data_IF_425747974377
#
_entry.id   IF_425747974377
#
_cell.length_a   1.000
_cell.length_b   1.000
_cell.length_c   1.000
_cell.angle_alpha   90.00
_cell.angle_beta   90.00
_cell.angle_gamma   90.00
#
_symmetry.space_group_name_H-M   'P 1'
#
loop_
_entity.id
_entity.type
_entity.pdbx_description
1 polymer ?
#
# COMPACT_ATOMS: atom_id res chain seq x y z
N UNK A 1 40.94 -45.72 14.27
CA UNK A 1 39.74 -44.85 13.88
C UNK A 1 39.69 -43.50 13.78
N UNK A 2 40.57 -43.06 14.55
CA UNK A 2 40.82 -40.89 14.50
C UNK A 2 40.63 -40.63 13.25
N UNK A 3 41.50 -40.90 12.19
CA UNK A 3 42.14 -40.38 11.05
C UNK A 3 40.80 -39.73 10.32
N UNK A 4 40.15 -40.86 9.93
CA UNK A 4 38.28 -40.83 9.47
C UNK A 4 37.44 -39.87 9.71
N UNK A 5 37.28 -39.32 10.66
CA UNK A 5 36.66 -38.04 11.83
C UNK A 5 37.34 -37.01 11.70
N UNK A 6 38.81 -37.00 11.35
CA UNK A 6 39.42 -35.29 11.09
C UNK A 6 39.30 -35.09 9.91
N UNK A 7 39.44 -36.06 9.20
CA UNK A 7 39.16 -35.55 7.53
C UNK A 7 37.52 -34.98 7.18
N UNK A 8 36.35 -35.55 7.98
CA UNK A 8 35.52 -35.20 7.59
C UNK A 8 35.02 -34.06 8.33
N UNK A 9 35.42 -33.81 9.91
CA UNK A 9 35.92 -32.75 10.38
C UNK A 9 36.32 -31.14 9.48
N UNK A 10 37.51 -31.81 8.74
CA UNK A 10 37.68 -30.70 7.64
C UNK A 10 37.26 -30.58 6.32
N UNK A 11 36.59 -31.70 5.69
CA UNK A 11 35.95 -31.52 4.99
C UNK A 11 34.41 -30.55 5.20
N UNK A 12 33.90 -30.96 6.31
CA UNK A 12 32.38 -29.82 6.65
C UNK A 12 32.87 -28.30 6.68
N UNK A 13 34.09 -27.77 7.56
CA UNK A 13 34.45 -26.64 7.27
C UNK A 13 34.87 -25.93 6.27
N UNK A 14 35.29 -26.69 5.04
CA UNK A 14 35.45 -26.08 4.02
C UNK A 14 34.29 -25.86 3.37
N UNK A 15 33.23 -27.02 3.19
CA UNK A 15 31.59 -26.95 2.86
C UNK A 15 31.60 -25.85 3.25
N UNK A 16 31.32 -25.49 4.79
CA UNK A 16 30.62 -23.80 5.71
C UNK A 16 31.37 -22.83 5.14
N UNK A 17 32.46 -22.82 4.97
CA UNK A 17 33.39 -21.91 4.58
C UNK A 17 32.86 -20.88 2.96
N UNK A 18 32.59 -22.56 2.43
CA UNK A 18 31.71 -22.13 0.94
C UNK A 18 30.88 -21.68 1.07
N UNK A 19 29.79 -22.11 1.32
CA UNK A 19 28.59 -21.73 1.69
C UNK A 19 28.49 -20.32 2.22
N UNK A 20 29.09 -19.90 3.05
CA UNK A 20 29.38 -18.58 4.00
C UNK A 20 30.29 -17.21 2.48
N UNK A 21 31.24 -17.99 1.91
CA UNK A 21 31.75 -17.04 1.06
C UNK A 21 31.27 -17.06 -0.24
N UNK A 22 29.79 -17.80 -0.52
CA UNK A 22 28.70 -17.86 -1.39
C UNK A 22 27.66 -16.80 -1.35
N UNK A 23 27.27 -17.05 0.18
CA UNK A 23 26.21 -16.54 0.96
C UNK A 23 26.78 -14.44 0.48
N UNK A 24 28.02 -14.21 1.11
CA UNK A 24 28.73 -12.76 1.07
C UNK A 24 28.38 -12.14 -0.53
N UNK A 25 29.06 -13.08 -1.32
CA UNK A 25 28.98 -12.73 -2.58
C UNK A 25 27.48 -12.29 -2.71
N UNK A 26 26.46 -12.98 -2.45
CA UNK A 26 25.38 -13.20 -3.11
C UNK A 26 24.69 -11.62 -2.34
N UNK A 27 24.94 -11.55 -1.63
CA UNK A 27 24.72 -9.86 -0.46
C UNK A 27 25.48 -8.87 -0.94
N UNK A 28 26.66 -9.13 -1.60
CA UNK A 28 27.40 -7.52 -2.04
C UNK A 28 26.89 -7.63 -3.79
N UNK A 29 26.63 -8.77 -4.56
CA UNK A 29 25.84 -8.19 -5.80
C UNK A 29 24.35 -7.92 -5.64
N UNK A 30 23.61 -8.36 -4.71
CA UNK A 30 22.13 -7.15 -4.13
C UNK A 30 22.80 -6.09 -3.96
N UNK A 31 23.49 -5.41 -3.03
CA UNK A 31 24.08 -4.21 -2.71
C UNK A 31 24.34 -3.60 -3.47
N UNK A 32 25.50 -3.54 -5.00
CA UNK A 32 25.77 -3.10 -5.37
C UNK A 32 24.84 -2.72 -6.94
N UNK A 33 23.62 -3.95 -7.04
CA UNK A 33 22.84 -3.96 -8.05
C UNK A 33 21.73 -2.60 -7.56
N UNK A 34 21.58 -2.57 -5.85
CA UNK A 34 20.54 -1.63 -5.25
C UNK A 34 21.46 -0.22 -5.90
N UNK A 35 22.58 0.37 -5.20
CA UNK A 35 23.31 1.07 -5.79
C UNK A 35 23.19 1.56 -6.96
N UNK A 36 23.10 0.85 -7.82
CA UNK A 36 23.42 1.19 -9.32
C UNK A 36 22.05 1.72 -9.92
N UNK A 37 20.76 1.26 -9.45
CA UNK A 37 19.50 1.27 -9.46
C UNK A 37 19.52 2.81 -8.96
N UNK A 38 19.64 3.07 -7.52
CA UNK A 38 19.45 4.35 -6.99
C UNK A 38 20.19 5.44 -7.97
N UNK A 39 21.81 4.99 -8.03
CA UNK A 39 21.93 6.02 -9.00
C UNK A 39 21.77 6.21 -10.52
N UNK A 40 21.08 5.59 -11.22
CA UNK A 40 20.07 5.68 -12.78
C UNK A 40 18.90 6.09 -12.14
N UNK A 41 18.54 6.02 -10.97
CA UNK A 41 17.19 6.82 -10.45
C UNK A 41 17.49 8.37 -10.43
N UNK A 42 18.26 8.58 -9.84
CA UNK A 42 18.98 10.27 -9.24
C UNK A 42 19.35 10.29 -10.80
N UNK A 43 19.83 10.02 -11.76
CA UNK A 43 20.44 10.42 -13.06
C UNK A 43 19.12 10.79 -14.17
N UNK A 44 18.54 9.64 -14.02
CA UNK A 44 16.69 10.23 -14.64
C UNK A 44 15.43 11.13 -14.22
N UNK A 45 15.85 11.22 -12.77
CA UNK A 45 14.80 12.24 -11.99
C UNK A 45 15.38 13.25 -12.40
N UNK A 46 17.22 13.73 -12.87
CA UNK A 46 17.85 14.79 -13.27
C UNK A 46 17.36 14.75 -14.52
N UNK A 47 17.50 14.11 -15.26
CA UNK A 47 17.01 14.21 -17.10
C UNK A 47 15.73 14.34 -17.37
N UNK A 48 14.78 14.37 -16.41
CA UNK A 48 12.92 14.48 -16.96
C UNK A 48 12.81 16.05 -15.50
N UNK A 49 14.09 16.45 -14.79
CA UNK A 49 13.79 17.68 -14.36
C UNK A 49 12.56 19.00 -15.10
N UNK A 50 13.22 19.22 -16.40
CA UNK A 50 12.12 19.85 -17.15
C UNK A 50 10.66 19.41 -17.46
N UNK A 51 10.16 18.28 -17.47
CA UNK A 51 9.54 17.48 -17.23
C UNK A 51 8.51 17.69 -15.87
N UNK A 52 9.02 17.72 -14.98
CA UNK A 52 8.48 17.80 -13.66
C UNK A 52 7.98 19.36 -13.17
N UNK A 53 9.19 20.03 -13.47
CA UNK A 53 8.85 21.66 -13.18
C UNK A 53 7.73 22.07 -14.61
N UNK A 54 7.67 21.38 -15.22
CA UNK A 54 6.39 22.15 -16.60
C UNK A 54 5.27 21.52 -15.96
N UNK A 55 5.00 20.05 -15.44
CA UNK A 55 4.00 19.54 -14.75
C UNK A 55 2.93 20.33 -13.62
N UNK A 56 4.42 20.94 -12.76
CA UNK A 56 4.56 21.78 -10.95
C UNK A 56 4.12 23.02 -11.89
N UNK A 57 4.30 23.48 -12.81
CA UNK A 57 3.67 25.05 -13.21
C UNK A 57 2.20 24.92 -14.19
N UNK A 58 1.78 23.78 -14.83
CA UNK A 58 0.68 23.46 -15.23
C UNK A 58 -0.21 23.11 -14.40
N UNK A 59 0.20 22.57 -13.20
CA UNK A 59 -1.04 21.77 -12.32
C UNK A 59 -2.01 22.75 -12.53
N UNK A 60 -1.79 23.97 -12.28
CA UNK A 60 -3.04 25.02 -12.22
C UNK A 60 -4.11 24.93 -13.19
N UNK A 61 -3.46 24.67 -14.28
CA UNK A 61 -4.36 25.01 -15.42
C UNK A 61 -5.03 24.48 -16.22
N UNK A 62 -6.17 24.79 -16.55
CA UNK A 62 -7.53 24.34 -17.12
C UNK A 62 -7.12 22.80 -18.02
N UNK A 63 -5.75 22.96 -18.93
CA UNK A 63 -5.95 21.76 -19.56
C UNK A 63 -5.12 20.35 -19.11
N UNK A 64 -5.51 19.84 -19.96
CA UNK A 64 -4.43 18.30 -19.63
C UNK A 64 -3.16 18.21 -19.58
N UNK A 65 -2.54 17.47 -18.53
CA UNK A 65 -1.25 17.20 -18.26
C UNK A 65 -0.93 16.73 -19.22
N UNK A 66 0.15 17.04 -20.29
CA UNK A 66 0.97 16.35 -21.00
C UNK A 66 1.52 15.32 -20.54
N UNK A 67 1.66 14.24 -21.53
CA UNK A 67 2.35 13.01 -21.20
C UNK A 67 3.76 12.62 -21.15
N UNK A 68 4.71 11.97 -20.95
CA UNK A 68 5.87 12.14 -20.66
C UNK A 68 6.50 11.87 -21.93
N UNK A 69 7.43 12.91 -22.36
CA UNK A 69 8.01 12.91 -23.80
C UNK A 69 8.56 11.72 -24.52
N UNK A 70 8.51 11.03 -24.97
CA UNK A 70 9.27 10.27 -26.09
C UNK A 70 9.00 8.79 -25.23
N UNK A 71 10.07 7.91 -26.15
CA UNK A 71 10.08 6.28 -25.62
C UNK A 71 10.71 6.51 -24.66
N UNK A 72 9.82 6.20 -23.05
CA UNK A 72 10.48 6.07 -21.83
C UNK A 72 10.68 4.87 -21.68
N UNK A 73 12.02 4.25 -21.33
CA UNK A 73 12.32 2.61 -20.64
C UNK A 73 11.32 2.39 -19.84
N UNK A 74 12.04 1.19 -19.62
CA UNK A 74 10.90 0.55 -18.09
C UNK A 74 11.34 1.84 -16.75
N UNK A 75 12.07 1.65 -16.78
CA UNK A 75 12.91 2.52 -15.66
C UNK A 75 12.37 4.03 -15.41
N UNK A 76 12.91 4.48 -16.56
CA UNK A 76 12.13 5.76 -16.71
C UNK A 76 10.76 5.96 -16.38
N UNK A 77 9.99 5.38 -16.96
CA UNK A 77 8.20 5.03 -16.64
C UNK A 77 8.62 4.81 -14.80
N UNK A 78 9.25 4.20 -14.56
CA UNK A 78 9.06 3.36 -12.86
C UNK A 78 9.32 5.03 -11.81
N UNK A 79 10.40 5.71 -12.21
CA UNK A 79 10.26 6.34 -11.68
C UNK A 79 9.68 8.29 -11.95
N UNK A 80 9.10 8.21 -13.07
CA UNK A 80 8.21 8.98 -13.40
C UNK A 80 6.40 8.80 -12.36
N UNK A 81 5.99 8.01 -12.57
CA UNK A 81 4.71 6.74 -11.77
C UNK A 81 5.26 7.15 -10.78
N UNK A 82 6.07 6.81 -9.75
CA UNK A 82 6.75 7.17 -8.12
C UNK A 82 6.52 8.39 -8.00
N UNK A 83 7.15 9.39 -9.14
CA UNK A 83 7.23 11.06 -8.38
C UNK A 83 5.83 11.40 -8.35
N UNK A 84 5.21 11.27 -9.76
CA UNK A 84 3.30 11.27 -9.98
C UNK A 84 2.60 10.91 -8.29
N UNK A 85 3.24 10.05 -8.35
CA UNK A 85 2.26 8.96 -7.05
C UNK A 85 3.00 9.48 -5.59
N UNK A 86 3.32 10.01 -5.42
CA UNK A 86 4.03 10.68 -4.16
C UNK A 86 3.45 12.28 -4.41
N UNK A 87 3.19 12.91 -5.61
CA UNK A 87 2.12 14.10 -6.09
C UNK A 87 0.66 13.91 -5.36
N UNK A 88 0.35 12.93 -5.55
CA UNK A 88 -0.71 12.23 -5.70
C UNK A 88 -1.46 12.65 -4.05
N UNK A 89 -0.41 12.10 -3.30
CA UNK A 89 -0.73 11.99 -1.92
C UNK A 89 -0.39 12.93 -1.19
N UNK A 90 -0.18 13.68 -1.38
CA UNK A 90 0.40 15.35 -0.82
C UNK A 90 -1.08 16.60 -1.77
N UNK A 91 -1.60 16.33 -2.78
CA UNK A 91 -2.15 17.36 -2.92
C UNK A 91 -3.73 16.50 -3.14
N UNK A 92 -4.14 17.44 -2.86
CA UNK A 92 -6.36 17.39 -2.81
C UNK A 92 -7.03 18.01 -3.85
N UNK A 93 -8.54 17.31 -4.05
CA UNK A 93 -9.10 18.15 -5.28
C UNK A 93 -8.74 18.14 -6.50
N UNK A 94 -8.85 19.07 -6.90
CA UNK A 94 -8.39 19.15 -8.59
C UNK A 94 -7.37 18.90 -9.45
N UNK A 95 -6.47 19.33 -8.68
CA UNK A 95 -5.05 18.60 -8.60
C UNK A 95 -4.42 17.31 -8.40
N UNK A 96 -5.11 16.67 -7.45
CA UNK A 96 -4.97 15.36 -7.46
C UNK A 96 -5.89 14.28 -8.81
N UNK A 97 -6.89 15.05 -9.05
CA UNK A 97 -7.34 14.38 -9.70
C UNK A 97 -6.81 14.75 -11.67
N UNK A 98 -6.01 15.04 -11.98
CA UNK A 98 -5.18 15.37 -12.66
C UNK A 98 -4.11 14.19 -12.86
N UNK A 99 -3.18 14.49 -11.59
CA UNK A 99 -2.34 12.97 -11.35
C UNK A 99 -2.77 12.19 -11.38
N UNK A 100 -4.04 11.60 -10.99
CA UNK A 100 -4.62 10.49 -11.46
C UNK A 100 -4.95 10.03 -12.37
N UNK A 101 -5.75 11.02 -13.57
CA UNK A 101 -5.58 11.11 -14.74
C UNK A 101 -4.51 11.24 -15.30
N UNK A 102 -3.51 11.51 -15.62
CA UNK A 102 -2.00 11.40 -16.13
C UNK A 102 -1.70 9.86 -15.71
N UNK A 103 -1.55 9.30 -14.92
CA UNK A 103 -1.54 8.14 -14.48
C UNK A 103 -2.25 6.98 -15.77
N UNK A 104 -3.72 7.62 -16.01
CA UNK A 104 -4.14 6.60 -16.88
C UNK A 104 -3.64 6.96 -17.59
N UNK A 105 -3.53 8.08 -18.22
CA UNK A 105 -3.72 8.41 -19.66
C UNK A 105 -2.20 7.95 -19.91
N UNK A 106 -0.64 8.15 -19.19
CA UNK A 106 0.18 7.20 -19.62
C UNK A 106 0.49 5.57 -19.19
N UNK A 107 -0.92 5.04 -19.71
CA UNK A 107 -0.59 3.16 -18.95
C UNK A 107 -0.13 3.16 -17.62
N UNK A 108 0.14 3.58 -16.66
CA UNK A 108 0.50 3.25 -16.11
C UNK A 108 0.14 2.26 -15.14
N UNK A 109 -2.05 2.76 -15.06
CA UNK A 109 -2.78 1.98 -14.41
C UNK A 109 -2.70 0.47 -15.02
N UNK A 110 -2.80 0.27 -16.18
CA UNK A 110 -3.39 -0.66 -16.62
C UNK A 110 -2.03 -1.50 -17.39
N UNK A 111 -0.42 -0.88 -17.24
CA UNK A 111 0.71 -1.72 -16.43
C UNK A 111 0.53 -2.51 -15.40
N UNK A 112 0.03 -1.87 -13.93
CA UNK A 112 0.13 -2.55 -13.04
C UNK A 112 -1.04 -3.52 -12.84
N UNK A 113 -1.87 -3.46 -13.25
CA UNK A 113 -3.24 -3.92 -13.03
C UNK A 113 -2.78 -5.43 -13.93
N UNK A 114 -1.72 -5.49 -15.02
CA UNK A 114 -1.12 -6.96 -15.16
C UNK A 114 -0.90 -7.24 -14.28
N UNK A 115 0.33 -6.79 -13.43
CA UNK A 115 1.51 -7.50 -12.26
C UNK A 115 0.78 -8.46 -11.41
N UNK A 116 -0.66 -7.89 -11.00
CA UNK A 116 -1.65 -8.54 -10.35
C UNK A 116 -1.52 -10.01 -10.67
N UNK A 117 -1.84 -10.53 -11.70
CA UNK A 117 -1.40 -11.66 -12.07
C UNK A 117 0.22 -12.49 -12.21
N UNK A 118 1.05 -11.99 -11.80
CA UNK A 118 2.31 -12.15 -11.79
C UNK A 118 2.65 -13.43 -10.90
N UNK A 119 2.88 -14.17 -11.18
CA UNK A 119 3.16 -15.79 -10.56
C UNK A 119 4.15 -15.59 -9.48
N UNK A 120 5.16 -14.05 -9.64
CA UNK A 120 5.91 -13.79 -8.14
C UNK A 120 5.01 -12.72 -7.30
N UNK A 121 5.06 -13.41 -6.29
CA UNK A 121 4.38 -12.40 -5.08
C UNK A 121 4.69 -11.46 -4.74
N UNK A 122 6.11 -11.28 -5.16
CA UNK A 122 6.41 -9.68 -4.58
C UNK A 122 6.37 -8.83 -5.83
N UNK A 123 6.01 -9.02 -7.16
CA UNK A 123 5.79 -8.46 -7.89
C UNK A 123 4.34 -7.88 -7.27
N UNK A 124 3.19 -8.95 -6.88
CA UNK A 124 1.65 -8.65 -7.04
C UNK A 124 2.21 -7.76 -5.74
N UNK A 125 2.37 -7.72 -4.99
CA UNK A 125 2.37 -6.43 -3.75
C UNK A 125 2.66 -5.38 -4.26
N UNK A 126 3.97 -5.26 -4.89
CA UNK A 126 4.47 -3.89 -5.54
C UNK A 126 3.60 -3.70 -6.71
N UNK A 127 3.00 -3.88 -7.42
CA UNK A 127 1.32 -3.63 -7.64
C UNK A 127 0.66 -3.18 -7.12
N UNK A 128 0.56 -4.06 -6.82
CA UNK A 128 -0.89 -3.58 -5.77
C UNK A 128 -0.84 -1.92 -4.67
N UNK A 129 0.93 -2.10 -4.16
CA UNK A 129 0.84 -0.53 -3.35
C UNK A 129 1.11 0.30 -4.46
N UNK A 130 1.39 0.02 -5.48
CA UNK A 130 1.15 1.55 -6.75
C UNK A 130 0.20 1.73 -7.43
N UNK A 131 -0.94 0.60 -7.76
CA UNK A 131 -2.32 1.27 -7.75
C UNK A 131 -3.17 1.53 -6.41
N UNK A 132 -3.04 1.67 -5.46
CA UNK A 132 -2.90 2.48 -4.02
C UNK A 132 -2.63 3.65 -4.43
N UNK A 133 -1.55 4.03 -4.65
CA UNK A 133 -1.19 5.01 -4.80
C UNK A 133 -1.35 5.94 -6.23
N UNK A 134 -1.36 5.45 -6.89
CA UNK A 134 -2.50 5.64 -8.50
C UNK A 134 -4.33 5.61 -8.40
N UNK A 135 -4.58 5.79 -6.92
CA UNK A 135 -5.88 5.74 -6.61
C UNK A 135 -6.81 4.72 -7.56
N UNK A 136 -6.05 3.92 -8.25
CA UNK A 136 -7.10 2.71 -9.05
C UNK A 136 -8.25 2.23 -9.13
N UNK A 137 -9.22 2.87 -9.00
CA UNK A 137 -10.19 1.98 -8.42
C UNK A 137 -10.98 1.09 -9.49
N UNK A 138 -10.50 0.63 -10.40
CA UNK A 138 -10.41 -0.37 -11.42
C UNK A 138 -9.62 -2.00 -10.48
N UNK A 139 -8.65 -1.71 -9.73
CA UNK A 139 -7.61 -2.93 -8.82
C UNK A 139 -8.61 -3.11 -7.96
N UNK A 140 -9.86 -2.60 -7.37
CA UNK A 140 -10.31 -2.45 -5.85
C UNK A 140 -10.98 -3.99 -5.95
N UNK A 141 -11.54 -4.52 -6.74
CA UNK A 141 -12.00 -5.69 -6.77
C UNK A 141 -10.92 -7.07 -6.64
N UNK A 142 -9.80 -6.50 -7.54
CA UNK A 142 -8.59 -8.03 -7.05
C UNK A 142 -7.76 -7.79 -5.93
N UNK A 143 -7.67 -6.41 -5.07
CA UNK A 143 -6.86 -6.26 -4.24
C UNK A 143 -7.72 -6.53 -3.51
N UNK A 144 -9.38 -6.76 -3.30
CA UNK A 144 -10.24 -7.25 -2.10
C UNK A 144 -10.01 -9.02 -2.15
N UNK A 145 -9.86 -9.03 -3.32
CA UNK A 145 -9.44 -10.94 -3.48
C UNK A 145 -8.34 -11.06 -3.05
N UNK A 146 -7.15 -10.53 -3.23
CA UNK A 146 -5.75 -10.73 -2.49
C UNK A 146 -6.10 -10.60 -0.74
N UNK A 147 -6.46 -9.50 -0.64
CA UNK A 147 -6.65 -9.38 1.05
C UNK A 147 -7.85 -10.55 1.69
N UNK A 148 -8.50 -10.97 0.67
CA UNK A 148 -9.31 -12.09 1.14
C UNK A 148 -8.66 -13.52 1.56
N UNK A 149 -7.45 -14.14 0.97
CA UNK A 149 -6.76 -14.54 0.05
C UNK A 149 -5.53 -14.75 1.31
N UNK A 150 -4.94 -13.73 1.60
CA UNK A 150 -3.74 -13.00 2.46
C UNK A 150 -4.40 -13.54 3.94
N UNK A 151 -3.28 -14.55 4.68
CA UNK A 151 -2.57 -14.36 5.98
C UNK A 151 -2.44 -12.76 6.17
N UNK A 152 -3.00 -12.71 7.99
CA UNK A 152 -2.74 -10.67 8.31
C UNK A 152 -0.86 -11.06 8.36
N UNK A 153 0.04 -10.41 8.17
CA UNK A 153 1.16 -9.44 7.64
C UNK A 153 1.08 -8.39 7.70
N UNK A 154 2.34 -7.44 7.66
CA UNK A 154 2.52 -6.36 6.72
C UNK A 154 2.27 -6.11 5.71
N UNK A 155 1.82 -7.32 5.18
CA UNK A 155 1.63 -6.84 3.56
C UNK A 155 -0.17 -6.80 3.38
N UNK A 156 -0.69 -7.52 4.26
CA UNK A 156 -2.03 -7.20 4.01
C UNK A 156 -2.19 -5.71 4.52
N UNK A 157 -1.24 -5.24 5.17
CA UNK A 157 -1.77 -3.85 5.47
C UNK A 157 -1.41 -2.76 3.99
N UNK A 158 -0.96 -3.46 3.79
CA UNK A 158 -0.33 -2.72 2.12
C UNK A 158 -1.29 -2.58 1.40
N UNK A 159 -1.90 -3.72 1.24
CA UNK A 159 -2.82 -4.05 0.26
C UNK A 159 -3.95 -3.32 0.92
N UNK A 160 -4.73 -3.79 2.24
CA UNK A 160 -5.35 -2.65 2.63
C UNK A 160 -5.91 -1.41 2.33
N UNK A 161 -4.53 -0.59 2.89
CA UNK A 161 -4.31 0.70 2.21
C UNK A 161 -4.18 1.38 0.85
N UNK A 162 -4.07 0.32 0.05
CA UNK A 162 -3.99 0.16 -1.36
C UNK A 162 -5.55 0.01 -1.76
N UNK A 163 -6.22 -0.22 -0.96
CA UNK A 163 -7.97 -0.73 -1.36
C UNK A 163 -8.39 0.61 -0.99
N UNK A 164 -8.34 1.27 0.42
CA UNK A 164 -8.73 2.28 0.79
C UNK A 164 -8.24 3.76 -0.01
N UNK A 165 -7.25 3.67 -0.39
CA UNK A 165 -6.81 4.89 -1.23
C UNK A 165 -7.95 5.07 -2.44
N UNK A 166 -8.27 4.12 -3.11
CA UNK A 166 -8.81 3.55 -4.22
C UNK A 166 -9.95 3.20 -4.31
N UNK A 167 -10.88 2.77 -2.98
CA UNK A 167 -12.09 2.66 -3.19
C UNK A 167 -13.48 3.81 -3.48
N UNK A 168 -14.19 3.42 -4.31
CA UNK A 168 -15.24 4.19 -4.80
C UNK A 168 -16.69 4.46 -4.47
N UNK A 169 -17.21 3.10 -3.52
CA UNK A 169 -17.89 2.60 -2.59
C UNK A 169 -17.57 2.44 -1.15
N UNK A 170 -18.33 2.75 -0.44
CA UNK A 170 -18.28 2.05 1.21
C UNK A 170 -18.52 0.78 1.43
N UNK A 171 -19.06 0.45 0.23
CA UNK A 171 -18.78 -0.85 0.79
C UNK A 171 -17.88 -1.90 0.26
N UNK A 172 -16.50 -1.28 -0.44
CA UNK A 172 -15.89 -2.21 -0.60
C UNK A 172 -14.63 -1.62 0.66
N UNK A 173 -14.89 -0.18 1.08
CA UNK A 173 -14.08 -0.28 2.54
C UNK A 173 -14.80 -0.89 3.71
N UNK A 174 -16.05 -1.49 3.11
CA UNK A 174 -16.42 -2.60 4.69
C UNK A 174 -15.93 -3.81 4.40
N UNK A 175 -16.12 -3.81 3.19
CA UNK A 175 -15.65 -5.74 2.82
C UNK A 175 -13.93 -5.79 3.07
N UNK A 176 -13.49 -4.32 2.74
CA UNK A 176 -11.69 -4.50 3.24
C UNK A 176 -11.76 -5.03 4.68
N UNK A 177 -12.57 -4.03 5.75
CA UNK A 177 -12.26 -4.31 6.99
C UNK A 177 -12.49 -4.84 7.42
N UNK A 178 -13.85 -5.98 6.76
CA UNK A 178 -14.10 -7.32 6.90
C UNK A 178 -13.36 -8.77 7.10
N UNK A 179 -12.19 -8.66 5.78
CA UNK A 179 -11.05 -9.42 5.63
C UNK A 179 -9.68 -9.05 6.28
N UNK A 180 -9.89 -7.80 6.80
CA UNK A 180 -8.58 -7.37 7.71
C UNK A 180 -8.52 -7.92 9.08
N UNK A 181 -9.84 -7.66 9.67
CA UNK A 181 -10.05 -7.71 11.21
C UNK A 181 -10.47 -9.54 11.60
N UNK A 182 -11.10 -10.26 10.40
CA UNK A 182 -10.86 -11.58 10.97
C UNK A 182 -10.21 -12.38 11.24
N UNK A 183 -8.86 -12.45 11.23
CA UNK A 183 -7.54 -12.53 11.89
C UNK A 183 -7.72 -12.46 13.30
N UNK A 184 -8.75 -11.84 14.21
CA UNK A 184 -8.95 -11.47 15.49
C UNK A 184 -7.61 -10.79 16.19
N UNK A 185 -7.14 -9.83 15.29
CA UNK A 185 -5.44 -8.97 16.00
C UNK A 185 -6.32 -8.05 16.25
N UNK A 186 -5.57 -7.27 17.62
CA UNK A 186 -5.76 -6.00 18.19
C UNK A 186 -5.64 -4.53 17.36
N UNK A 187 -6.02 -4.31 15.96
CA UNK A 187 -5.31 -3.77 15.10
C UNK A 187 -6.49 -2.71 14.86
N UNK A 188 -7.33 -2.18 15.56
CA UNK A 188 -8.33 -1.88 15.63
C UNK A 188 -8.53 -0.23 14.77
N UNK A 189 -7.22 0.80 16.24
CA UNK A 189 -6.69 1.83 15.46
C UNK A 189 -6.01 2.02 14.52
N UNK A 190 -5.25 0.94 13.66
CA UNK A 190 -4.41 1.03 12.26
C UNK A 190 -5.29 0.84 11.41
N UNK A 191 -6.52 0.06 11.52
CA UNK A 191 -7.81 -0.10 10.63
C UNK A 191 -8.62 1.11 10.75
N UNK A 192 -8.59 1.77 11.88
CA UNK A 192 -9.22 2.88 11.64
C UNK A 192 -8.56 3.95 10.64
N UNK A 193 -7.05 4.09 11.07
CA UNK A 193 -5.67 4.85 10.36
C UNK A 193 -6.03 4.72 8.60
N UNK A 194 -6.47 3.40 8.36
CA UNK A 194 -6.36 2.82 6.99
C UNK A 194 -7.32 3.31 6.39
N UNK A 195 -8.88 3.31 6.89
CA UNK A 195 -10.31 3.77 6.26
C UNK A 195 -10.02 5.10 5.78
N UNK A 196 -8.98 6.22 7.07
CA UNK A 196 -9.34 7.65 6.77
C UNK A 196 -8.42 7.82 6.03
N UNK A 197 -7.67 6.94 4.84
CA UNK A 197 -6.67 7.30 3.78
C UNK A 197 -7.98 7.21 2.29
N UNK A 198 -8.63 7.06 2.95
CA UNK A 198 -10.00 7.35 1.67
C UNK A 198 -10.41 8.50 1.06
N UNK A 199 -10.46 8.95 -0.11
CA UNK A 199 -11.09 10.28 -0.34
C UNK A 199 -12.69 10.20 -0.56
N UNK A 200 -13.64 9.30 -0.24
CA UNK A 200 -15.02 8.66 0.30
C UNK A 200 -14.97 9.86 1.87
N UNK A 201 -16.36 10.90 1.88
CA UNK A 201 -16.81 10.93 2.70
C UNK A 201 -17.76 9.57 3.49
N UNK A 202 -16.51 8.96 4.75
CA UNK A 202 -16.83 8.17 5.41
C UNK A 202 -17.99 8.40 6.64
N UNK A 203 -18.40 9.45 6.49
CA UNK A 203 -19.77 9.46 8.03
C UNK A 203 -20.66 8.59 8.11
N UNK A 204 -21.40 8.68 6.45
CA UNK A 204 -22.43 7.45 6.59
C UNK A 204 -22.08 5.80 7.49
N UNK A 205 -20.54 5.40 6.53
CA UNK A 205 -20.12 4.45 6.78
C UNK A 205 -19.91 4.20 8.29
N UNK A 206 -19.70 4.98 9.04
CA UNK A 206 -18.93 5.00 10.36
C UNK A 206 -19.79 4.49 11.52
N UNK A 207 -21.71 5.31 10.64
CA UNK A 207 -22.74 5.45 11.98
C UNK A 207 -23.11 3.71 11.59
N UNK A 208 -22.69 3.13 10.11
CA UNK A 208 -23.26 2.03 9.97
C UNK A 208 -22.55 0.89 10.61
N UNK A 209 -21.33 1.32 10.83
CA UNK A 209 -20.28 0.21 11.50
C UNK A 209 -20.74 0.24 13.03
N UNK A 210 -20.75 1.52 13.61
CA UNK A 210 -21.46 1.24 15.01
C UNK A 210 -22.63 0.59 15.69
N UNK A 211 -23.46 0.73 14.32
CA UNK A 211 -24.45 -0.60 14.85
C UNK A 211 -24.53 -1.82 14.36
N UNK A 212 -23.44 -2.27 14.05
CA UNK A 212 -23.19 -3.36 13.21
C UNK A 212 -23.25 -4.53 14.76
N UNK A 213 -23.13 -5.79 14.60
CA UNK A 213 -23.10 -6.52 15.59
C UNK A 213 -21.91 -7.22 16.08
N UNK A 214 -20.46 -6.63 15.18
CA UNK A 214 -19.61 -7.24 14.76
C UNK A 214 -18.59 -5.99 15.73
N UNK A 215 -18.12 -6.80 17.11
CA UNK A 215 -17.56 -5.79 18.01
C UNK A 215 -16.08 -5.53 17.34
N UNK A 216 -15.41 -6.11 16.66
CA UNK A 216 -14.28 -4.76 15.85
C UNK A 216 -14.74 -4.18 15.02
N UNK A 217 -15.58 -4.01 14.02
CA UNK A 217 -16.06 -2.86 13.17
C UNK A 217 -16.45 -2.11 13.77
N UNK A 218 -17.25 -2.10 14.95
CA UNK A 218 -17.48 -0.67 15.71
C UNK A 218 -16.71 -0.22 16.39
N UNK A 219 -15.33 -1.42 17.05
CA UNK A 219 -14.00 -0.75 17.81
C UNK A 219 -14.08 0.24 16.42
N UNK A 220 -13.16 -0.13 15.16
CA UNK A 220 -12.39 0.82 14.30
C UNK A 220 -13.73 1.53 14.33
N UNK A 221 -14.44 1.82 13.85
CA UNK A 221 -15.83 2.88 14.00
C UNK A 221 -15.35 3.60 14.62
N UNK A 222 -15.43 3.75 15.94
CA UNK A 222 -15.17 4.59 17.12
C UNK A 222 -13.66 4.81 17.47
N UNK A 223 -12.95 4.48 16.86
CA UNK A 223 -11.26 4.48 16.68
C UNK A 223 -11.33 5.72 15.86
N UNK A 224 -12.24 5.77 14.25
CA UNK A 224 -11.72 6.26 13.30
C UNK A 224 -13.01 7.89 13.84
N UNK A 225 -13.90 7.97 14.35
CA UNK A 225 -14.22 8.80 14.87
C UNK A 225 -13.69 9.60 16.00
N UNK A 226 -12.71 9.53 16.76
CA UNK A 226 -12.40 9.49 17.81
C UNK A 226 -11.06 10.58 17.09
N UNK A 227 -10.24 10.39 16.04
CA UNK A 227 -9.45 10.91 15.28
C UNK A 227 -9.92 12.32 14.56
N UNK A 228 -11.18 11.99 14.07
CA UNK A 228 -11.86 13.49 13.69
C UNK A 228 -12.51 13.90 14.85
N UNK A 229 -11.75 15.23 14.85
CA UNK A 229 -12.64 16.19 15.73
C UNK A 229 -13.99 16.66 15.07
N UNK A 230 -15.11 15.65 15.52
CA UNK A 230 -16.29 16.12 15.68
C UNK A 230 -16.74 16.87 16.78
N UNK A 231 -16.99 17.63 17.18
CA UNK A 231 -17.82 18.90 17.68
C UNK A 231 -19.20 18.50 18.21
N UNK A 232 -19.56 17.93 18.85
CA UNK A 232 -21.13 17.10 19.73
C UNK A 232 -21.22 16.21 19.72
N UNK A 233 -20.94 14.63 19.39
CA UNK A 233 -20.92 13.40 19.24
C UNK A 233 -20.30 12.39 20.86
N UNK A 234 -19.06 12.98 21.43
CA UNK A 234 -18.99 12.72 22.64
C UNK A 234 -19.84 12.05 23.67
N UNK A 235 -21.37 12.45 23.92
CA UNK A 235 -22.01 11.54 24.37
C UNK A 235 -22.47 10.24 23.59
N UNK A 236 -23.13 10.33 22.60
CA UNK A 236 -22.87 9.03 21.92
C UNK A 236 -21.62 8.15 22.04
N UNK A 237 -20.87 8.52 21.50
CA UNK A 237 -19.51 7.74 21.90
C UNK A 237 -19.42 6.72 23.24
N UNK A 238 -19.44 7.66 24.10
CA UNK A 238 -19.42 7.25 26.04
C UNK A 238 -20.50 5.90 26.26
N UNK A 239 -21.53 6.10 25.78
CA UNK A 239 -23.01 5.03 25.26
C UNK A 239 -22.43 3.94 24.81
N UNK A 240 -22.25 4.00 23.72
CA UNK A 240 -21.80 2.70 22.71
C UNK A 240 -20.50 2.07 23.49
N UNK A 241 -19.30 2.79 24.25
CA UNK A 241 -18.19 1.79 24.71
C UNK A 241 -18.25 1.41 25.57
N UNK A 242 -19.37 2.01 26.55
CA UNK A 242 -19.93 1.01 28.02
C UNK A 242 -20.73 -0.55 27.66
N UNK A 243 -21.34 -0.34 26.44
CA UNK A 243 -22.24 -1.38 26.13
C UNK A 243 -21.54 -2.66 25.42
N UNK A 244 -19.93 -1.91 25.15
CA UNK A 244 -18.85 -3.09 24.61
C UNK A 244 -18.38 -3.79 25.65
N UNK A 245 -18.07 -2.76 26.57
CA UNK A 245 -17.49 -3.17 27.60
C UNK A 245 -18.39 -4.59 28.75
N UNK A 246 -19.63 -3.82 28.54
CA UNK A 246 -20.55 -5.05 29.62
C UNK A 246 -20.62 -6.24 28.66
N UNK A 247 -20.27 -6.23 27.37
CA UNK A 247 -20.04 -7.62 26.08
C UNK A 247 -19.28 -8.55 26.61
N UNK A 248 -18.19 -7.83 26.64
CA UNK A 248 -16.64 -8.53 26.77
C UNK A 248 -16.57 -8.91 27.57
N UNK A 249 -17.50 -8.52 29.36
CA UNK A 249 -17.18 -9.13 30.56
C UNK A 249 -18.59 -10.08 30.70
N UNK A 250 -19.40 -10.65 29.31
CA UNK A 250 -20.75 -11.32 29.54
C UNK A 250 -20.09 -12.50 28.75
N UNK A 251 -19.19 -12.47 27.83
CA UNK A 251 -18.81 -13.77 27.12
C UNK A 251 -17.67 -14.72 27.63
#
# INVERSE_FOLDING_TARGET
MAGQHLGLAIAFIYVCLGLIGIGILLLFYLKIRHLRIQRKTKEYLQKHQDYFMFLQAHLGDAEELPLPPGKLTELERRVIQQRVTEWIEQFKGDLQQKLIALCYNAGFVQQDLKLLDSLFYGRRIAAAYRLGGMRAAEAVPRLLTMLKDQKYSPLSIVIARSIAKSAEHEQQLRDMLVYLLRHGKPIHHLAADILMETRLDTSRLLLQLMKEDNPDLVKVAMAAMRGQEMPGQVPALGRYAFALERRETTA
#
